data_IF_729665834609
#
_entry.id   IF_729665834609
#
_cell.length_a   1.000
_cell.length_b   1.000
_cell.length_c   1.000
_cell.angle_alpha   90.00
_cell.angle_beta   90.00
_cell.angle_gamma   90.00
#
_symmetry.space_group_name_H-M   'P 1'
#
loop_
_entity.id
_entity.type
_entity.pdbx_description
1 polymer ?
#
# COMPACT_ATOMS: atom_id res chain seq x y z
N UNK A 1 -6.12 1.78 31.30
CA UNK A 1 -5.48 3.02 30.26
C UNK A 1 -5.09 1.91 29.56
N UNK A 2 -5.71 2.87 28.29
CA UNK A 2 -5.81 1.78 26.78
C UNK A 2 -4.88 2.66 26.23
N UNK A 3 -3.72 2.24 26.15
CA UNK A 3 -2.77 2.69 25.04
C UNK A 3 -3.14 2.25 23.58
N UNK A 4 -3.63 3.42 22.81
CA UNK A 4 -3.92 2.80 21.65
C UNK A 4 -2.74 2.85 20.99
N UNK A 5 -2.50 1.18 20.68
CA UNK A 5 -1.64 1.06 19.31
C UNK A 5 -1.44 1.73 18.21
N UNK A 6 -0.76 2.97 18.74
CA UNK A 6 0.05 3.50 17.37
C UNK A 6 0.65 2.74 16.49
N UNK A 7 0.05 2.86 15.87
CA UNK A 7 1.10 1.81 14.46
C UNK A 7 2.10 3.33 14.29
N UNK A 8 3.30 2.70 14.62
CA UNK A 8 4.55 3.82 13.88
C UNK A 8 4.48 4.78 12.99
N UNK A 9 4.24 3.99 11.61
CA UNK A 9 3.99 4.02 10.55
C UNK A 9 2.58 4.55 9.40
N UNK A 10 3.13 5.34 9.08
CA UNK A 10 2.18 6.22 8.01
C UNK A 10 1.19 5.14 7.70
N UNK A 11 0.07 5.72 7.95
CA UNK A 11 -1.27 4.73 7.36
C UNK A 11 -0.89 5.44 5.79
N UNK A 12 -0.42 4.22 4.77
CA UNK A 12 -0.09 4.39 3.19
C UNK A 12 -1.55 3.87 2.77
N UNK A 13 -2.43 5.29 2.19
CA UNK A 13 -3.71 4.83 1.15
C UNK A 13 -3.38 4.14 -0.09
N UNK A 14 -3.33 2.81 -0.41
CA UNK A 14 -3.18 2.56 -1.53
C UNK A 14 -3.97 2.59 -3.12
N UNK A 15 -4.88 3.01 -2.34
CA UNK A 15 -5.59 3.57 -3.30
C UNK A 15 -5.51 5.34 -4.10
N UNK A 16 -4.66 5.86 -3.04
CA UNK A 16 -3.96 7.04 -3.71
C UNK A 16 -2.82 7.02 -4.39
N UNK A 17 -2.29 5.36 -4.18
CA UNK A 17 -0.62 5.23 -4.85
C UNK A 17 -0.84 5.61 -6.58
N UNK A 18 -0.44 6.17 -7.49
CA UNK A 18 0.10 6.06 -8.55
C UNK A 18 -0.11 4.15 -8.95
N UNK A 19 1.18 4.08 -8.63
CA UNK A 19 1.33 2.66 -8.79
C UNK A 19 0.07 0.99 -8.70
N UNK A 20 -0.50 1.57 -7.78
CA UNK A 20 -1.77 0.75 -7.10
C UNK A 20 -2.84 0.30 -8.01
N UNK A 21 -2.86 -0.77 -8.68
CA UNK A 21 -4.17 -1.04 -9.88
C UNK A 21 -5.39 -2.01 -9.21
N UNK A 22 -6.53 -1.90 -9.13
CA UNK A 22 -6.87 -3.34 -9.25
C UNK A 22 -7.13 -4.36 -10.59
N UNK A 23 -6.60 -5.44 -10.12
CA UNK A 23 -6.27 -6.98 -10.88
C UNK A 23 -7.47 -7.42 -11.50
N UNK A 24 -7.96 -7.95 -12.16
CA UNK A 24 -8.96 -8.25 -12.39
C UNK A 24 -9.18 -10.25 -12.29
N UNK A 25 -7.93 -10.46 -11.35
CA UNK A 25 -8.01 -11.30 -10.88
C UNK A 25 -8.65 -11.36 -9.10
N UNK A 26 -9.94 -11.89 -9.20
CA UNK A 26 -10.38 -12.72 -7.81
C UNK A 26 -9.48 -13.04 -6.58
N UNK A 27 -8.52 -14.07 -7.17
CA UNK A 27 -7.98 -14.00 -5.95
C UNK A 27 -6.78 -13.13 -5.62
N UNK A 28 -6.45 -12.18 -6.22
CA UNK A 28 -5.65 -11.35 -5.97
C UNK A 28 -5.96 -9.65 -6.84
N UNK A 29 -7.24 -9.18 -5.74
CA UNK A 29 -7.45 -7.96 -6.15
C UNK A 29 -6.45 -6.77 -5.83
N UNK A 30 -5.41 -6.83 -5.53
CA UNK A 30 -4.67 -5.65 -5.47
C UNK A 30 -3.45 -5.55 -6.17
N UNK A 31 -2.88 -5.08 -7.06
CA UNK A 31 -1.65 -5.42 -7.50
C UNK A 31 -1.03 -3.41 -7.18
N UNK A 32 0.89 -3.83 -7.38
CA UNK A 32 1.30 -2.75 -7.24
C UNK A 32 2.41 -2.94 -8.43
N UNK A 33 2.56 -1.84 -9.52
CA UNK A 33 3.00 -1.88 -10.96
C UNK A 33 4.67 -1.49 -10.56
N UNK A 34 4.87 -0.60 -9.06
CA UNK A 34 6.18 -0.22 -8.77
C UNK A 34 7.28 -1.88 -8.06
N UNK A 35 6.63 -2.47 -7.61
CA UNK A 35 7.13 -3.94 -7.26
C UNK A 35 6.98 -5.03 -8.27
N UNK A 36 6.00 -5.18 -8.89
CA UNK A 36 5.36 -5.73 -9.92
C UNK A 36 4.52 -7.23 -9.22
N UNK A 37 3.98 -6.98 -8.25
CA UNK A 37 3.11 -7.90 -7.54
C UNK A 37 1.88 -7.76 -7.05
N UNK A 38 1.07 -9.00 -6.94
CA UNK A 38 -0.66 -9.05 -6.47
C UNK A 38 -0.84 -9.62 -5.17
N UNK A 39 -1.81 -8.98 -4.67
CA UNK A 39 -1.82 -9.56 -3.26
C UNK A 39 -3.39 -9.46 -2.53
N UNK A 40 -3.89 -10.34 -2.01
CA UNK A 40 -5.11 -10.39 -1.35
C UNK A 40 -5.21 -9.64 -0.67
N UNK A 41 -4.58 -8.91 0.45
CA UNK A 41 -4.58 -7.77 1.15
C UNK A 41 -3.64 -6.27 0.61
N UNK A 42 -3.74 -5.19 1.30
CA UNK A 42 -3.32 -3.97 0.53
C UNK A 42 -2.20 -3.98 0.37
N UNK A 43 -1.56 -3.68 -0.81
CA UNK A 43 -0.30 -3.61 -0.95
C UNK A 43 0.90 -2.90 -0.27
N UNK A 44 0.98 -2.17 0.60
CA UNK A 44 1.65 -1.57 1.96
C UNK A 44 1.58 -2.50 2.87
N UNK A 45 0.87 -3.21 3.15
CA UNK A 45 0.37 -4.65 3.71
C UNK A 45 1.13 -5.35 3.36
N UNK A 46 1.29 -5.69 2.75
CA UNK A 46 2.17 -7.16 2.44
C UNK A 46 3.24 -7.16 1.94
N UNK A 47 3.85 -5.81 1.58
CA UNK A 47 4.94 -5.21 1.62
C UNK A 47 5.82 -5.21 3.10
N UNK A 48 5.19 -4.63 3.78
CA UNK A 48 5.42 -4.47 5.35
C UNK A 48 5.48 -6.20 5.80
N UNK A 49 4.75 -6.73 5.91
CA UNK A 49 4.63 -7.74 6.69
C UNK A 49 5.56 -8.84 5.88
N UNK A 50 6.10 -8.85 4.56
CA UNK A 50 6.94 -9.70 4.06
C UNK A 50 8.36 -9.16 3.83
N UNK A 51 8.79 -7.66 4.50
CA UNK A 51 10.32 -7.16 4.34
C UNK A 51 10.11 -6.55 5.46
N UNK A 52 9.25 -6.56 6.39
CA UNK A 52 9.48 -5.79 7.80
C UNK A 52 9.49 -4.49 7.67
N UNK A 53 9.56 -3.76 6.79
CA UNK A 53 9.53 -2.07 6.05
C UNK A 53 8.03 -1.68 5.22
N UNK A 54 8.20 -0.51 5.77
CA UNK A 54 7.11 -0.03 5.04
C UNK A 54 7.21 0.24 3.78
N UNK A 55 5.92 0.71 3.02
CA UNK A 55 6.51 1.09 1.43
C UNK A 55 6.63 1.92 0.50
N UNK A 56 8.14 2.29 0.65
CA UNK A 56 8.80 3.08 0.13
C UNK A 56 8.40 3.71 -1.00
N UNK A 57 8.14 3.12 -2.21
CA UNK A 57 7.67 3.39 -3.05
C UNK A 57 6.18 3.97 -3.61
N UNK A 58 5.47 4.50 -2.19
CA UNK A 58 4.43 5.14 -2.44
C UNK A 58 4.59 6.67 -3.28
N UNK A 59 3.84 6.70 -4.83
CA UNK A 59 3.79 7.69 -5.41
C UNK A 59 2.37 8.46 -5.24
N UNK A 60 2.09 9.46 -4.94
CA UNK A 60 0.65 9.82 -4.27
C UNK A 60 0.18 10.56 -5.71
N UNK A 61 -0.69 10.27 -6.39
CA UNK A 61 -1.46 10.10 -7.67
C UNK A 61 -1.91 12.07 -7.53
N UNK A 62 -1.68 12.89 -6.64
CA UNK A 62 -1.51 14.25 -6.81
C UNK A 62 -0.93 15.18 -6.63
N UNK A 63 0.07 14.92 -7.51
CA UNK A 63 1.48 15.91 -7.95
C UNK A 63 0.26 17.32 -8.39
N UNK A 64 -0.78 17.92 -7.79
CA UNK A 64 -1.29 19.06 -8.10
C UNK A 64 -1.04 19.88 -6.52
N UNK A 65 -0.21 20.47 -6.04
CA UNK A 65 0.45 21.79 -5.54
C UNK A 65 -0.17 22.67 -6.48
N UNK A 66 -1.65 23.65 -6.24
CA UNK A 66 -1.56 24.69 -7.19
C UNK A 66 -1.57 25.64 -6.19
#
# INVERSE_FOLDING_TARGET
MGDAHVNPFPQIDCGACEHYYRSPDRRFPHGCRAIGFRSEEMPSQFVFESSGIPCCLFEAALALAR
#
